data_IF_201457266797
#
_entry.id   IF_201457266797
#
_cell.length_a   1.000
_cell.length_b   1.000
_cell.length_c   1.000
_cell.angle_alpha   90.00
_cell.angle_beta   90.00
_cell.angle_gamma   90.00
#
_symmetry.space_group_name_H-M   'P 1'
#
loop_
_entity.id
_entity.type
_entity.pdbx_description
1 polymer ?
#
# COMPACT_ATOMS: atom_id res chain seq x y z
N UNK A 1 -5.50 14.00 -12.48
CA UNK A 1 -5.27 12.92 -11.36
C UNK A 1 -5.65 11.89 -12.17
N UNK A 2 -4.60 10.40 -12.47
CA UNK A 2 -5.20 9.65 -12.45
C UNK A 2 -4.82 8.38 -11.62
N UNK A 3 -6.52 7.74 -11.56
CA UNK A 3 -6.07 6.35 -10.73
C UNK A 3 -6.05 4.96 -11.77
N UNK A 4 -5.83 4.37 -11.46
CA UNK A 4 -5.39 2.90 -11.65
C UNK A 4 -5.62 1.83 -10.64
N UNK A 5 -6.70 1.00 -11.12
CA UNK A 5 -6.90 -0.42 -10.32
C UNK A 5 -5.92 -1.54 -10.99
N UNK A 6 -5.53 -2.08 -10.00
CA UNK A 6 -4.88 -3.61 -10.27
C UNK A 6 -5.15 -4.34 -9.48
N UNK A 7 -6.06 -5.49 -9.96
CA UNK A 7 -6.20 -6.71 -9.18
C UNK A 7 -4.84 -7.21 -9.00
N UNK A 8 -4.84 -7.64 -7.46
CA UNK A 8 -3.31 -8.47 -7.12
C UNK A 8 -3.45 -9.80 -6.10
N UNK A 9 -2.99 -10.76 -6.63
CA UNK A 9 -3.46 -12.15 -5.71
C UNK A 9 -3.60 -12.97 -6.24
N UNK A 10 -4.04 -13.95 -5.22
CA UNK A 10 -5.13 -15.11 -5.59
C UNK A 10 -6.61 -13.87 -5.28
N UNK A 11 -6.49 -13.71 -4.12
CA UNK A 11 -7.88 -12.62 -3.77
C UNK A 11 -8.26 -11.89 -4.57
N UNK A 12 -7.45 -11.20 -5.71
CA UNK A 12 -7.97 -10.09 -6.60
C UNK A 12 -8.14 -8.70 -5.92
N UNK A 13 -7.23 -8.34 -4.76
CA UNK A 13 -7.25 -7.37 -3.73
C UNK A 13 -7.02 -6.15 -4.78
N UNK A 14 -7.79 -5.38 -4.37
CA UNK A 14 -7.52 -3.83 -6.03
C UNK A 14 -6.46 -3.45 -4.74
N UNK A 15 -5.22 -3.09 -5.37
CA UNK A 15 -4.33 -2.34 -5.13
C UNK A 15 -4.57 -1.13 -6.39
N UNK A 16 -4.77 -0.15 -5.69
CA UNK A 16 -4.74 1.04 -6.26
C UNK A 16 -3.84 2.28 -6.31
N UNK A 17 -3.64 2.50 -7.54
CA UNK A 17 -2.12 3.77 -7.82
C UNK A 17 -3.29 5.27 -8.29
N UNK A 18 -2.26 6.11 -7.54
CA UNK A 18 -3.17 7.52 -7.29
C UNK A 18 -1.88 8.26 -7.90
N UNK A 19 -1.94 8.62 -8.93
CA UNK A 19 -0.85 9.78 -9.37
C UNK A 19 -1.49 11.09 -9.59
N UNK A 20 -0.95 12.14 -9.34
CA UNK A 20 -0.68 13.44 -9.74
C UNK A 20 -0.29 13.83 -10.65
N UNK A 21 -1.17 13.69 -11.98
CA UNK A 21 -0.13 14.03 -13.33
C UNK A 21 0.73 15.04 -13.55
N UNK A 22 0.75 15.69 -13.28
CA UNK A 22 0.90 17.39 -12.79
C UNK A 22 2.67 17.07 -12.45
N UNK A 23 2.80 16.46 -11.05
CA UNK A 23 4.53 16.45 -10.96
C UNK A 23 4.76 15.10 -11.01
N UNK A 24 4.00 14.05 -11.41
CA UNK A 24 4.64 12.24 -11.50
C UNK A 24 4.65 12.09 -9.95
N UNK A 25 4.34 12.74 -8.92
CA UNK A 25 3.88 12.06 -7.68
C UNK A 25 3.09 10.97 -7.70
N UNK A 26 3.35 9.80 -7.00
CA UNK A 26 2.23 8.64 -6.98
C UNK A 26 1.97 7.95 -5.40
N UNK A 27 0.90 7.64 -5.33
CA UNK A 27 0.59 6.82 -4.01
C UNK A 27 0.16 5.35 -4.52
N UNK A 28 0.57 4.46 -3.58
CA UNK A 28 0.14 3.17 -4.14
C UNK A 28 -0.81 2.63 -2.60
N UNK A 29 -2.10 2.29 -2.83
CA UNK A 29 -2.91 1.42 -1.68
C UNK A 29 -3.23 0.07 -2.09
N UNK A 30 -3.18 -0.60 -0.71
CA UNK A 30 -3.19 -1.82 -0.85
C UNK A 30 -2.33 -2.90 -1.54
N UNK A 31 -1.29 -2.73 -1.37
CA UNK A 31 -0.07 -3.23 -2.19
C UNK A 31 -0.23 -4.80 -1.71
N UNK A 32 -0.88 -5.64 -1.58
CA UNK A 32 -1.38 -7.31 -0.94
C UNK A 32 0.06 -7.95 -1.34
N UNK A 33 0.30 -8.29 -2.60
CA UNK A 33 0.55 -9.26 -3.68
C UNK A 33 1.20 -8.59 -5.26
N UNK A 34 1.56 -9.26 -5.78
CA UNK A 34 2.01 -9.12 -7.40
C UNK A 34 3.06 -7.99 -7.25
N UNK A 35 4.69 -7.94 -6.55
CA UNK A 35 5.23 -6.67 -6.44
C UNK A 35 5.95 -6.09 -7.71
N UNK A 36 6.04 -7.29 -8.43
CA UNK A 36 6.99 -7.12 -9.82
C UNK A 36 5.75 -6.51 -10.41
N UNK A 37 4.47 -7.01 -10.69
CA UNK A 37 4.00 -6.22 -11.45
C UNK A 37 3.22 -4.19 -10.83
N UNK A 38 3.09 -4.47 -9.63
CA UNK A 38 2.98 -3.03 -8.90
C UNK A 38 4.09 -2.11 -9.18
N UNK A 39 5.39 -2.60 -9.28
CA UNK A 39 6.96 -1.76 -9.38
C UNK A 39 6.63 -1.49 -10.74
N UNK A 40 6.40 -2.53 -11.88
CA UNK A 40 6.56 -2.21 -13.32
C UNK A 40 5.46 -0.97 -13.12
N UNK A 41 3.82 -0.84 -13.04
CA UNK A 41 3.04 0.20 -12.82
C UNK A 41 3.61 1.52 -12.20
N UNK A 42 4.56 1.84 -11.35
CA UNK A 42 5.21 2.80 -10.59
C UNK A 42 6.03 3.47 -11.03
N UNK A 43 6.92 2.70 -11.72
CA UNK A 43 8.55 2.76 -12.45
C UNK A 43 8.56 4.20 -13.25
N UNK A 44 7.25 4.64 -13.96
CA UNK A 44 7.72 5.90 -14.75
C UNK A 44 7.45 7.34 -13.49
N UNK A 45 6.79 6.81 -12.09
CA UNK A 45 6.50 8.04 -11.46
C UNK A 45 7.16 7.98 -9.88
N UNK A 46 7.06 8.49 -9.27
CA UNK A 46 7.72 9.44 -8.47
C UNK A 46 6.62 8.47 -6.67
N UNK A 47 6.87 7.28 -5.85
CA UNK A 47 6.09 6.98 -4.92
C UNK A 47 6.76 7.82 -3.95
N UNK A 48 5.48 8.33 -3.65
CA UNK A 48 5.73 9.11 -2.15
C UNK A 48 4.63 8.80 -1.13
N UNK A 49 4.20 7.67 -0.90
CA UNK A 49 3.82 7.08 -0.10
C UNK A 49 2.91 5.48 -0.19
N UNK A 50 3.79 4.49 0.41
CA UNK A 50 2.63 3.27 0.37
C UNK A 50 1.32 3.36 1.69
N UNK A 51 0.40 3.12 1.00
CA UNK A 51 -0.95 3.28 2.01
C UNK A 51 -1.48 2.48 2.37
N UNK A 52 -1.52 1.37 3.26
CA UNK A 52 -3.26 0.94 3.63
C UNK A 52 -4.18 1.29 4.54
N UNK A 53 -5.64 0.38 3.62
CA UNK A 53 -6.80 0.85 3.95
C UNK A 53 -6.81 0.43 5.71
N UNK A 54 -6.27 -1.02 5.25
CA UNK A 54 -6.43 -2.03 7.06
C UNK A 54 -4.75 -2.74 6.88
N UNK A 55 -5.09 -3.41 8.00
CA UNK A 55 -4.45 -4.28 8.38
C UNK A 55 -4.12 -5.69 7.86
N UNK A 56 -4.75 -6.04 6.99
CA UNK A 56 -4.95 -7.76 6.86
C UNK A 56 -3.84 -7.90 5.29
N UNK A 57 -3.57 -8.88 5.68
CA UNK A 57 -2.28 -9.94 4.54
C UNK A 57 -2.21 -9.30 3.55
N UNK A 58 -3.20 -9.56 3.06
CA UNK A 58 -3.70 -9.62 1.40
C UNK A 58 -3.89 -7.90 0.82
N UNK A 59 -3.77 -6.88 1.87
CA UNK A 59 -3.60 -5.45 1.31
C UNK A 59 -1.89 -4.91 1.83
N UNK A 60 -1.38 -5.77 3.09
CA UNK A 60 0.13 -5.36 3.30
C UNK A 60 1.57 -5.94 3.12
N UNK A 61 0.94 -7.14 2.11
CA UNK A 61 1.88 -8.70 1.84
C UNK A 61 3.06 -8.02 0.96
N UNK A 62 3.24 -6.99 0.21
CA UNK A 62 3.87 -6.18 -0.55
C UNK A 62 4.48 -5.13 -0.07
N UNK A 63 4.16 -4.39 1.17
CA UNK A 63 4.70 -2.81 2.14
C UNK A 63 5.83 -2.99 2.20
N UNK A 64 6.78 -4.21 2.19
CA UNK A 64 8.52 -4.44 2.34
C UNK A 64 8.87 -4.08 1.18
N UNK A 65 9.23 -4.95 0.23
CA UNK A 65 9.10 -4.93 -1.17
C UNK A 65 9.25 -3.74 -1.39
N UNK A 66 8.09 -2.89 -1.69
CA UNK A 66 8.04 -1.47 -2.05
C UNK A 66 8.19 -0.38 -1.44
N UNK A 67 8.69 -0.87 0.03
CA UNK A 67 9.50 0.35 0.95
C UNK A 67 10.78 0.53 0.73
N UNK A 68 11.29 -1.27 0.26
CA UNK A 68 12.70 -1.38 -0.33
C UNK A 68 13.13 -0.83 -1.29
N UNK A 69 12.02 -1.00 -2.48
CA UNK A 69 12.27 -0.58 -3.55
C UNK A 69 12.14 0.79 -4.09
N UNK A 70 11.35 1.86 -3.33
CA UNK A 70 11.31 3.40 -3.61
C UNK A 70 11.54 3.81 -2.19
N UNK A 71 11.81 3.27 -1.54
CA UNK A 71 11.48 4.34 -0.07
C UNK A 71 10.91 5.24 0.04
N UNK A 72 9.70 5.07 -0.36
CA UNK A 72 8.64 5.78 0.25
C UNK A 72 8.11 5.18 1.50
N UNK A 73 7.36 6.22 2.14
CA UNK A 73 6.90 5.85 3.65
C UNK A 73 5.46 5.34 3.55
N UNK A 74 5.63 4.22 4.76
CA UNK A 74 4.80 3.27 4.68
C UNK A 74 3.48 4.04 5.90
N UNK A 75 2.17 4.48 5.73
CA UNK A 75 0.57 4.52 6.12
C UNK A 75 -0.26 3.84 6.23
N UNK A 76 -0.57 3.88 7.67
CA UNK A 76 -1.47 3.15 8.10
C UNK A 76 -2.25 3.39 9.24
N UNK A 77 -3.64 3.11 10.03
CA UNK A 77 -3.98 3.50 10.70
C UNK A 77 -3.79 2.58 11.95
N UNK A 78 -3.29 2.92 13.58
CA UNK A 78 -2.36 2.17 14.57
C UNK A 78 -3.72 1.07 15.22
N UNK A 79 -4.66 1.45 14.97
CA UNK A 79 -5.52 0.40 15.67
C UNK A 79 -5.32 -1.14 14.77
N UNK A 80 -4.81 -1.19 13.53
CA UNK A 80 -4.69 -2.32 12.78
C UNK A 80 -3.09 -2.95 12.79
N UNK A 81 -2.05 -2.78 13.75
CA UNK A 81 -0.96 -3.05 14.14
C UNK A 81 -1.74 -4.77 14.22
N UNK A 82 -2.03 -5.20 14.96
CA UNK A 82 -2.35 -6.74 15.39
C UNK A 82 -2.90 -7.31 14.08
N UNK A 83 -2.83 -6.78 12.92
CA UNK A 83 -3.24 -7.60 11.81
C UNK A 83 -2.57 -7.58 10.76
N UNK A 84 -1.04 -6.97 11.04
CA UNK A 84 -0.19 -6.78 9.67
C UNK A 84 0.60 -8.06 9.60
N UNK A 85 0.44 -8.68 10.25
CA UNK A 85 1.62 -10.21 10.35
C UNK A 85 0.67 -11.17 11.08
N UNK A 86 -0.51 -11.14 11.20
CA UNK A 86 -1.59 -12.02 12.01
C UNK A 86 -1.98 -13.31 10.52
N UNK A 87 -0.99 -14.16 10.96
CA UNK A 87 -1.92 -15.33 9.91
C UNK A 87 -2.71 -16.05 10.08
N UNK A 88 -3.44 -16.25 8.93
CA UNK A 88 -5.22 -16.56 9.28
C UNK A 88 -4.94 -17.99 9.34
N UNK A 89 -4.14 -18.76 9.00
CA UNK A 89 -2.76 -20.22 9.22
C UNK A 89 -1.77 -20.08 8.62
N UNK A 90 -0.85 -21.22 8.96
CA UNK A 90 0.53 -21.18 8.91
C UNK A 90 0.58 -21.39 7.29
N UNK A 91 1.35 -20.38 6.40
CA UNK A 91 1.93 -20.96 5.12
C UNK A 91 0.61 -19.94 4.12
N UNK A 92 -0.11 -19.73 4.56
CA UNK A 92 -1.04 -18.69 4.12
C UNK A 92 -0.54 -17.54 3.19
N UNK A 93 0.48 -16.88 3.82
CA UNK A 93 1.37 -15.75 3.28
C UNK A 93 1.52 -16.22 1.95
N UNK A 94 2.40 -17.43 2.06
CA UNK A 94 3.11 -18.02 0.46
C UNK A 94 1.82 -17.98 -0.81
N UNK A 95 0.49 -18.83 -0.57
CA UNK A 95 -0.23 -19.15 -1.19
C UNK A 95 -1.05 -18.11 -1.77
N UNK A 96 -1.11 -16.61 -1.04
CA UNK A 96 -1.32 -15.27 -1.63
C UNK A 96 -0.95 -14.63 -2.43
N UNK A 97 0.95 -14.96 -2.19
CA UNK A 97 1.85 -14.24 -3.03
C UNK A 97 2.28 -13.02 -1.91
N UNK A 98 1.99 -12.87 -0.42
CA UNK A 98 2.45 -11.97 0.54
C UNK A 98 4.15 -11.88 1.35
N UNK A 99 4.41 -11.12 1.10
CA UNK A 99 5.95 -11.03 1.66
C UNK A 99 6.12 -10.42 3.31
N UNK A 100 5.80 -11.60 3.91
CA UNK A 100 5.52 -11.14 5.65
C UNK A 100 7.11 -11.69 5.77
N UNK A 101 7.91 -10.65 6.66
CA UNK A 101 6.83 -9.35 8.10
C UNK A 101 6.43 -8.19 7.17
N UNK A 102 5.20 -7.87 7.44
CA UNK A 102 4.90 -6.41 6.95
C UNK A 102 6.03 -5.39 8.32
N UNK A 103 6.56 -4.50 7.75
CA UNK A 103 6.46 -3.47 8.50
C UNK A 103 5.91 -2.57 9.34
N UNK A 104 6.32 -2.05 10.26
CA UNK A 104 4.97 -1.35 11.18
C UNK A 104 4.98 0.10 10.58
N UNK A 105 3.85 0.83 10.49
CA UNK A 105 4.09 1.88 9.44
C UNK A 105 4.91 3.31 9.96
N UNK A 106 5.54 3.73 9.13
CA UNK A 106 6.05 4.82 9.67
C UNK A 106 5.39 6.40 9.90
N UNK A 107 4.24 5.86 9.52
CA UNK A 107 3.26 7.08 9.50
C UNK A 107 1.89 6.67 10.06
N UNK A 108 1.43 6.75 11.44
CA UNK A 108 0.41 6.61 11.99
C UNK A 108 -0.49 7.50 11.31
N UNK A 109 -2.02 7.21 10.06
CA UNK A 109 -3.01 7.71 10.00
C UNK A 109 -3.73 7.97 11.09
N UNK A 110 -4.50 9.15 11.27
CA UNK A 110 -5.61 9.79 12.04
C UNK A 110 -6.96 9.99 11.21
N UNK A 111 -8.03 10.58 11.65
CA UNK A 111 -8.80 10.73 11.14
C UNK A 111 -8.68 12.03 10.87
N UNK A 112 -9.51 12.34 9.55
CA UNK A 112 -9.05 14.03 9.17
C UNK A 112 -7.77 14.47 8.82
N UNK A 113 -6.72 13.11 8.88
CA UNK A 113 -4.74 13.67 8.03
C UNK A 113 -5.12 14.19 6.59
N UNK A 114 -4.30 14.79 6.24
CA UNK A 114 -4.36 14.98 4.99
C UNK A 114 -2.91 14.88 4.54
N UNK A 115 -2.79 13.90 3.39
CA UNK A 115 -1.47 13.74 2.86
C UNK A 115 -1.43 14.04 1.36
N UNK A 116 -0.25 14.65 1.49
CA UNK A 116 0.17 15.42 -0.05
C UNK A 116 0.68 14.63 -1.15
N UNK A 117 0.00 14.88 -2.36
CA UNK A 117 0.42 13.87 -3.40
C UNK A 117 0.77 15.10 -4.39
N UNK A 118 1.37 15.73 -4.96
CA UNK A 118 1.21 17.11 -5.93
C UNK A 118 0.77 18.25 -5.30
N UNK A 119 -0.25 18.28 -6.62
CA UNK A 119 -1.08 19.41 -5.91
C UNK A 119 -2.09 18.83 -5.64
N UNK A 120 -2.15 17.63 -5.71
CA UNK A 120 -3.60 16.77 -5.13
C UNK A 120 -3.16 16.68 -3.59
N UNK A 121 -4.29 16.15 -2.69
CA UNK A 121 -4.23 15.69 -1.42
C UNK A 121 -5.41 14.91 -0.83
N UNK A 122 -5.11 13.86 -0.06
CA UNK A 122 -5.95 13.13 0.19
C UNK A 122 -5.92 12.82 1.60
N UNK A 123 -7.62 12.68 1.93
CA UNK A 123 -7.88 12.64 3.19
C UNK A 123 -8.25 11.20 3.88
N UNK A 124 -7.49 11.03 4.83
CA UNK A 124 -7.42 9.98 5.67
C UNK A 124 -9.18 10.05 6.37
N UNK A 125 -10.24 9.03 6.05
CA UNK A 125 -11.36 9.18 7.36
C UNK A 125 -10.91 7.84 8.07
N UNK A 126 -11.56 7.50 9.10
CA UNK A 126 -11.49 6.41 10.23
C UNK A 126 -12.66 5.90 10.28
N UNK A 127 -13.04 4.59 9.57
CA UNK A 127 -13.87 3.97 9.34
C UNK A 127 -14.55 2.37 10.02
#
# INVERSE_FOLDING_TARGET
MLLKVLPVGLLSVNCSLIVDEETGQAVVVDPGADAQKIIRELEPYEPVAIIATHGHIDHVGQVKTLKEKFKAPFYMHSADLFLINDPIWPGFERQIGANLPCPEPDVYLKDGMSISLGKTSLRAIHT
#
